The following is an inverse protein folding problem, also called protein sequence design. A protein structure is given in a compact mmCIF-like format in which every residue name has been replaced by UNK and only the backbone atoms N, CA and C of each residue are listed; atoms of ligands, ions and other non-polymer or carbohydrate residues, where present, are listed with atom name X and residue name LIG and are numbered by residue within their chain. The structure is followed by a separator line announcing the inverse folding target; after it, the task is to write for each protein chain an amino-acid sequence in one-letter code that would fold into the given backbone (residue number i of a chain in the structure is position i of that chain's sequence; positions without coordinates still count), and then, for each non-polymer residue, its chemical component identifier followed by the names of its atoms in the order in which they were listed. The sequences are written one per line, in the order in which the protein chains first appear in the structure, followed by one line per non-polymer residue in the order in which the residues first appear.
data_IF_253783968850
#
_entry.id   IF_253783968850
#
_cell.length_a   1.000
_cell.length_b   1.000
_cell.length_c   1.000
_cell.angle_alpha   90.00
_cell.angle_beta   90.00
_cell.angle_gamma   90.00
#
_symmetry.space_group_name_H-M   'P 1'
#
loop_
_entity.id
_entity.type
_entity.pdbx_description
1 polymer ?
#
# COMPACT_ATOMS: atom_id res chain seq x y z
N UNK A 1 -2.51 -31.51 16.21
CA UNK A 1 -3.56 -32.57 16.34
C UNK A 1 -5.02 -31.84 16.38
N UNK A 2 -5.12 -30.28 16.56
CA UNK A 2 -6.40 -29.57 15.73
C UNK A 2 -6.83 -29.44 13.96
N UNK A 3 -5.88 -29.71 13.38
CA UNK A 3 -5.38 -29.46 11.86
C UNK A 3 -6.40 -31.28 11.37
N UNK A 4 -5.84 -32.47 12.15
CA UNK A 4 -6.17 -33.57 11.74
C UNK A 4 -8.04 -34.27 12.01
N UNK A 5 -8.34 -33.26 13.13
CA UNK A 5 -9.69 -32.93 13.41
C UNK A 5 -10.84 -32.95 12.57
N UNK A 6 -10.21 -31.07 12.14
CA UNK A 6 -10.75 -30.85 10.77
C UNK A 6 -10.63 -31.38 9.43
N UNK A 7 -10.02 -31.88 9.07
CA UNK A 7 -9.49 -32.38 7.89
C UNK A 7 -10.41 -33.68 8.26
N UNK A 8 -10.53 -34.35 8.92
CA UNK A 8 -11.35 -36.21 9.16
C UNK A 8 -12.94 -35.46 9.00
N UNK A 9 -13.49 -34.34 9.34
CA UNK A 9 -14.83 -33.80 9.57
C UNK A 9 -15.09 -33.26 7.62
N UNK A 10 -14.22 -32.90 7.40
CA UNK A 10 -14.15 -32.95 5.74
C UNK A 10 -14.16 -34.17 5.12
N UNK A 11 -13.25 -34.92 5.47
CA UNK A 11 -13.69 -36.29 4.44
C UNK A 11 -13.92 -36.88 4.59
N UNK A 12 -15.07 -36.83 5.86
CA UNK A 12 -16.78 -37.35 5.78
C UNK A 12 -17.98 -37.13 5.36
N UNK A 13 -17.63 -35.88 4.85
CA UNK A 13 -18.55 -35.21 3.89
C UNK A 13 -18.67 -35.37 2.72
N UNK A 14 -16.68 -36.07 1.89
CA UNK A 14 -16.79 -35.79 0.73
C UNK A 14 -15.97 -37.52 0.37
N UNK A 15 -16.32 -38.70 1.33
CA UNK A 15 -16.42 -39.91 0.83
C UNK A 15 -15.31 -41.09 0.73
N UNK A 16 -14.42 -39.67 0.97
CA UNK A 16 -12.97 -40.27 0.75
C UNK A 16 -12.71 -42.01 1.56
N UNK A 17 -12.06 -42.62 0.42
CA UNK A 17 -11.75 -44.26 1.11
C UNK A 17 -10.30 -43.94 2.26
N UNK A 18 -10.50 -44.85 3.16
CA UNK A 18 -9.44 -44.79 4.04
C UNK A 18 -8.46 -44.79 3.42
N UNK A 19 -8.27 -45.62 2.24
CA UNK A 19 -6.68 -45.43 1.54
C UNK A 19 -6.32 -44.41 1.01
N UNK A 20 -7.51 -43.54 -0.02
CA UNK A 20 -6.79 -42.00 -0.16
C UNK A 20 -6.17 -40.85 1.01
N UNK A 21 -7.07 -41.15 2.17
CA UNK A 21 -6.60 -40.44 3.09
C UNK A 21 -5.34 -40.79 3.42
N UNK A 22 -4.89 -41.98 3.61
CA UNK A 22 -3.37 -42.32 3.93
C UNK A 22 -2.49 -41.55 2.91
N UNK A 23 -2.93 -42.04 1.50
CA UNK A 23 -2.05 -41.64 0.51
C UNK A 23 -2.00 -40.40 0.85
N UNK A 24 -2.61 -39.38 0.74
CA UNK A 24 -2.48 -37.66 1.28
C UNK A 24 -1.49 -37.61 2.35
N UNK A 25 -1.71 -38.20 3.46
CA UNK A 25 -0.89 -37.60 4.22
C UNK A 25 0.19 -38.00 3.91
N UNK A 26 0.45 -39.26 3.29
CA UNK A 26 1.77 -39.32 2.93
C UNK A 26 2.71 -38.42 2.69
N UNK A 27 2.03 -38.11 1.35
CA UNK A 27 2.80 -36.98 0.24
C UNK A 27 2.24 -35.71 0.87
N UNK A 28 1.46 -35.32 2.09
CA UNK A 28 1.27 -34.21 2.57
C UNK A 28 3.09 -34.33 3.69
N UNK A 29 2.88 -34.96 4.19
CA UNK A 29 3.97 -35.29 4.78
C UNK A 29 5.25 -35.36 4.35
N UNK A 30 5.47 -36.19 3.00
CA UNK A 30 6.80 -35.85 2.27
C UNK A 30 6.89 -34.50 1.86
N UNK A 31 5.86 -33.36 0.92
CA UNK A 31 5.95 -32.31 0.96
C UNK A 31 6.65 -31.26 1.80
N UNK A 32 5.93 -30.98 3.18
CA UNK A 32 6.09 -30.98 4.46
C UNK A 32 8.04 -30.57 5.02
N UNK A 33 8.19 -31.91 4.64
CA UNK A 33 9.89 -32.43 4.63
C UNK A 33 10.32 -31.81 4.03
N UNK A 34 10.05 -31.94 3.15
CA UNK A 34 10.97 -31.42 1.43
C UNK A 34 11.26 -29.12 1.53
N UNK A 35 9.84 -28.64 1.83
CA UNK A 35 9.54 -27.39 2.24
C UNK A 35 10.70 -26.98 3.31
N UNK A 36 10.41 -27.95 4.29
CA UNK A 36 11.47 -27.59 5.84
C UNK A 36 13.06 -27.38 5.04
N UNK A 37 13.30 -28.77 4.41
CA UNK A 37 14.61 -28.69 3.88
C UNK A 37 14.95 -27.17 2.86
N UNK A 38 14.10 -26.93 1.95
CA UNK A 38 14.53 -25.88 1.47
C UNK A 38 14.88 -24.12 2.22
N UNK A 39 13.60 -24.28 3.11
CA UNK A 39 13.86 -23.20 4.33
C UNK A 39 15.60 -23.16 5.11
N UNK A 40 15.61 -24.27 5.36
CA UNK A 40 16.84 -24.71 6.00
C UNK A 40 17.75 -23.98 5.05
N UNK A 41 18.00 -24.67 3.84
CA UNK A 41 18.72 -24.38 3.05
C UNK A 41 19.01 -22.36 2.87
N UNK A 42 17.87 -21.92 2.55
CA UNK A 42 17.91 -20.72 2.50
C UNK A 42 18.78 -19.68 3.36
N UNK A 43 17.82 -20.68 4.65
CA UNK A 43 18.38 -20.03 6.47
C UNK A 43 20.21 -20.11 6.55
N UNK A 44 20.49 -21.17 5.95
CA UNK A 44 21.69 -21.46 5.50
C UNK A 44 23.09 -20.26 4.75
N UNK A 45 21.99 -19.65 3.35
CA UNK A 45 22.40 -18.83 2.22
C UNK A 45 22.61 -17.56 2.95
N UNK A 46 21.39 -17.51 3.98
CA UNK A 46 21.64 -16.09 4.87
C UNK A 46 21.90 -15.91 5.62
N UNK A 47 22.61 -16.78 6.44
CA UNK A 47 23.74 -16.81 7.42
C UNK A 47 24.91 -16.81 6.77
N UNK A 48 25.77 -17.47 6.02
CA UNK A 48 26.35 -17.22 5.46
C UNK A 48 26.71 -15.77 4.32
N UNK A 49 26.04 -14.79 4.31
CA UNK A 49 26.20 -13.98 4.00
C UNK A 49 26.53 -13.08 5.02
N UNK A 50 25.75 -13.26 6.17
CA UNK A 50 26.81 -12.38 7.77
C UNK A 50 28.34 -12.78 7.64
N UNK A 51 28.88 -13.60 7.79
CA UNK A 51 30.03 -14.12 7.94
C UNK A 51 30.99 -13.28 7.12
N UNK A 52 31.60 -12.26 6.64
CA UNK A 52 32.62 -11.98 6.43
C UNK A 52 32.87 -10.17 6.14
N UNK A 53 33.11 -9.95 7.55
CA UNK A 53 33.73 -8.45 7.85
C UNK A 53 33.42 -7.56 9.42
N UNK A 54 34.46 -7.67 10.00
CA UNK A 54 34.91 -7.44 11.08
C UNK A 54 35.14 -5.75 11.57
N UNK A 55 34.49 -5.03 11.01
CA UNK A 55 34.55 -3.65 11.46
C UNK A 55 33.35 -2.46 11.30
N UNK A 56 31.90 -2.72 11.66
CA UNK A 56 31.20 -1.88 11.63
C UNK A 56 30.00 -1.93 12.45
N UNK A 57 29.57 -1.35 12.94
CA UNK A 57 28.46 -0.96 13.63
C UNK A 57 27.22 -0.98 13.27
N UNK A 58 27.06 -1.39 11.78
CA UNK A 58 26.16 -0.41 10.76
C UNK A 58 25.05 -1.45 10.98
N UNK A 59 24.00 -1.87 10.94
CA UNK A 59 22.86 -2.70 10.52
C UNK A 59 22.07 -2.00 9.99
N UNK A 60 21.80 -2.28 8.32
CA UNK A 60 21.00 -2.07 6.68
C UNK A 60 19.95 -1.98 7.50
N UNK A 61 18.97 -1.12 6.49
CA UNK A 61 17.60 -0.56 6.56
C UNK A 61 17.00 -2.14 6.19
N UNK A 62 15.68 -2.24 7.06
CA UNK A 62 14.47 -3.39 6.83
C UNK A 62 13.12 -2.91 6.56
N UNK A 63 12.76 -3.38 5.33
CA UNK A 63 11.58 -2.67 4.71
C UNK A 63 11.10 -4.43 4.34
N UNK A 64 10.21 -4.83 4.75
CA UNK A 64 8.73 -6.00 4.32
C UNK A 64 7.57 -5.67 5.02
N UNK A 65 6.52 -6.17 3.86
CA UNK A 65 5.14 -5.94 4.28
C UNK A 65 4.77 -6.04 5.94
N UNK A 66 5.89 -6.38 7.02
CA UNK A 66 5.10 -6.18 8.57
C UNK A 66 6.35 -5.78 9.35
N UNK A 67 7.51 -5.83 8.65
CA UNK A 67 8.78 -4.63 9.17
C UNK A 67 9.05 -3.27 8.65
N UNK A 68 9.36 -2.07 8.99
CA UNK A 68 9.66 -1.47 8.56
C UNK A 68 10.68 0.04 9.28
N UNK A 69 12.28 -0.37 9.37
CA UNK A 69 13.33 0.39 10.06
C UNK A 69 14.23 0.44 8.85
N UNK A 70 14.74 2.08 9.73
CA UNK A 70 16.09 2.41 9.32
C UNK A 70 17.23 1.96 9.51
N UNK A 71 17.96 2.40 8.82
CA UNK A 71 19.67 1.32 9.31
C UNK A 71 19.98 2.30 10.51
N UNK A 72 20.79 1.38 11.46
CA UNK A 72 21.09 1.86 12.64
C UNK A 72 22.64 1.91 12.20
N UNK A 73 23.16 3.49 12.19
CA UNK A 73 24.66 3.78 12.11
C UNK A 73 24.94 4.21 13.47
N UNK A 74 25.95 3.53 13.73
CA UNK A 74 26.56 4.10 15.08
C UNK A 74 25.54 4.11 16.35
N UNK A 75 25.07 3.19 16.52
CA UNK A 75 23.55 3.48 17.74
C UNK A 75 22.74 4.43 17.24
N UNK A 76 22.70 4.69 16.29
CA UNK A 76 21.40 5.99 16.07
C UNK A 76 20.48 5.36 14.76
N UNK A 77 19.71 5.43 14.88
CA UNK A 77 18.42 5.19 13.76
C UNK A 77 18.59 5.84 13.10
N UNK A 78 18.60 6.08 11.23
CA UNK A 78 18.95 6.42 10.59
C UNK A 78 17.56 6.59 10.02
N UNK A 79 17.13 7.91 8.83
CA UNK A 79 15.53 7.28 7.42
C UNK A 79 16.10 6.27 6.54
N UNK A 80 15.04 6.28 6.58
CA UNK A 80 14.96 5.15 5.31
C UNK A 80 15.86 6.11 3.81
N UNK A 81 17.14 4.90 3.26
CA UNK A 81 17.29 5.53 2.04
C UNK A 81 16.50 5.11 0.71
N UNK A 82 15.58 5.43 0.44
CA UNK A 82 15.18 5.11 -0.69
C UNK A 82 15.80 4.89 -2.45
N UNK A 83 17.00 5.82 -2.28
CA UNK A 83 17.45 5.33 -3.39
C UNK A 83 18.58 3.93 -3.50
N UNK A 84 19.02 3.77 -2.12
CA UNK A 84 19.43 2.48 -1.75
C UNK A 84 18.51 1.41 -1.60
N UNK A 85 16.94 1.10 -1.68
CA UNK A 85 15.79 0.33 -1.94
C UNK A 85 15.72 0.50 -3.10
N UNK A 86 16.20 1.03 -4.26
CA UNK A 86 15.94 1.16 -5.37
C UNK A 86 16.84 -0.42 -6.19
N UNK A 87 17.84 -0.17 -5.68
CA UNK A 87 18.80 -0.95 -6.22
C UNK A 87 18.61 -2.16 -5.44
N UNK A 88 18.34 -2.19 -3.60
CA UNK A 88 18.15 -3.42 -3.06
C UNK A 88 16.69 -4.34 -3.83
N UNK A 89 15.47 -3.31 -4.06
CA UNK A 89 14.60 -4.61 -4.79
C UNK A 89 15.22 -4.80 -6.38
N UNK A 90 15.85 -4.06 -7.13
CA UNK A 90 15.73 -3.96 -8.11
C UNK A 90 14.84 -3.05 -9.31
N UNK A 91 14.06 -1.99 -8.27
CA UNK A 91 13.63 -1.34 -8.77
C UNK A 91 14.16 -0.52 -9.95
N UNK A 92 13.24 0.62 -10.55
CA UNK A 92 13.25 1.95 -11.82
C UNK A 92 13.22 2.76 -10.66
N UNK A 93 14.04 4.31 -10.59
CA UNK A 93 13.20 5.34 -10.39
C UNK A 93 12.85 6.21 -11.17
N UNK A 94 11.72 7.03 -10.90
CA UNK A 94 10.36 7.79 -11.76
C UNK A 94 11.71 8.90 -11.54
N UNK A 95 12.00 9.16 -13.22
CA UNK A 95 12.77 9.88 -13.66
C UNK A 95 12.04 11.23 -13.87
N UNK A 96 12.93 12.41 -14.68
CA UNK A 96 12.15 13.21 -15.21
C UNK A 96 11.49 12.98 -16.45
N UNK A 97 12.11 12.67 -17.18
CA UNK A 97 11.86 11.82 -18.81
C UNK A 97 10.77 11.24 -18.51
N UNK A 98 10.15 10.13 -17.11
CA UNK A 98 9.31 9.28 -17.50
C UNK A 98 7.60 10.44 -17.21
N UNK A 99 8.44 11.51 -16.24
CA UNK A 99 7.14 12.35 -15.85
C UNK A 99 6.69 13.14 -17.10
N UNK A 100 7.46 13.85 -17.94
CA UNK A 100 7.85 14.31 -19.13
C UNK A 100 6.81 13.76 -20.19
N UNK A 101 7.10 12.38 -20.38
CA UNK A 101 6.14 11.37 -21.16
C UNK A 101 5.00 10.55 -20.91
N UNK A 102 5.01 11.22 -19.30
CA UNK A 102 3.76 10.65 -19.10
C UNK A 102 2.58 11.95 -19.26
N UNK A 103 3.18 12.99 -19.23
CA UNK A 103 2.31 14.40 -18.90
C UNK A 103 2.31 14.27 -20.82
N UNK A 104 2.80 14.28 -21.69
CA UNK A 104 2.70 14.43 -23.00
C UNK A 104 1.72 13.60 -23.68
N UNK A 105 1.84 11.92 -23.28
CA UNK A 105 1.11 11.07 -23.56
C UNK A 105 -0.47 11.43 -22.85
N UNK A 106 -1.20 11.51 -21.18
CA UNK A 106 -2.04 11.77 -20.88
C UNK A 106 -2.67 13.11 -21.01
N UNK A 107 -1.97 14.24 -21.31
CA UNK A 107 -2.34 15.87 -21.18
C UNK A 107 -2.89 16.07 -20.13
N UNK A 108 -1.89 15.59 -19.04
CA UNK A 108 -2.60 15.79 -17.42
C UNK A 108 -1.02 16.17 -16.99
N UNK A 109 -1.08 17.24 -16.30
CA UNK A 109 0.31 17.40 -15.35
C UNK A 109 0.55 16.40 -14.28
N UNK A 110 1.60 15.96 -14.02
CA UNK A 110 1.73 14.64 -13.84
C UNK A 110 1.57 14.95 -12.09
N UNK A 111 0.76 14.37 -11.24
CA UNK A 111 0.53 14.43 -9.95
C UNK A 111 1.65 14.54 -9.01
N UNK A 112 0.85 15.53 -7.79
CA UNK A 112 2.10 15.99 -7.43
C UNK A 112 3.02 15.23 -5.95
N UNK A 113 2.27 13.83 -6.16
CA UNK A 113 3.00 12.47 -5.74
C UNK A 113 4.53 12.30 -6.66
N UNK A 114 4.35 12.35 -7.79
CA UNK A 114 5.02 12.21 -8.89
C UNK A 114 6.37 12.88 -8.81
N UNK A 115 5.74 14.23 -8.87
CA UNK A 115 6.40 15.59 -9.20
C UNK A 115 7.39 15.52 -7.64
N UNK A 116 6.56 15.51 -6.28
CA UNK A 116 7.72 15.46 -5.31
C UNK A 116 7.89 13.96 -4.62
N UNK A 117 8.50 13.52 -5.67
CA UNK A 117 9.14 11.87 -5.56
C UNK A 117 8.23 11.36 -4.51
N UNK A 118 7.17 11.57 -3.92
CA UNK A 118 6.72 10.39 -3.63
C UNK A 118 6.13 8.96 -3.18
N UNK A 119 5.95 9.00 -4.75
CA UNK A 119 5.78 7.65 -5.66
C UNK A 119 7.71 7.94 -6.30
N UNK A 120 8.43 7.18 -5.98
CA UNK A 120 10.12 7.69 -5.92
C UNK A 120 9.96 6.02 -7.50
N UNK A 121 9.73 5.27 -7.27
CA UNK A 121 10.10 3.79 -8.09
C UNK A 121 8.91 3.36 -8.82
N UNK A 122 9.21 2.58 -9.82
CA UNK A 122 8.22 1.22 -10.72
C UNK A 122 8.80 0.66 -11.24
N UNK A 123 7.69 -0.40 -11.29
CA UNK A 123 8.71 -1.72 -12.67
C UNK A 123 7.39 -1.41 -13.33
N UNK A 124 8.33 -1.68 -14.91
CA UNK A 124 7.44 -1.48 -15.85
C UNK A 124 6.38 -0.41 -16.38
N UNK A 125 6.22 0.69 -15.68
CA UNK A 125 5.24 1.89 -15.72
C UNK A 125 5.73 2.57 -17.52
N UNK A 126 6.64 2.36 -18.02
CA UNK A 126 6.74 2.75 -19.81
C UNK A 126 5.79 1.41 -20.73
N UNK A 127 6.05 0.14 -20.20
CA UNK A 127 5.01 -0.93 -20.77
C UNK A 127 3.54 -0.24 -20.93
N UNK A 128 2.99 0.44 -19.50
CA UNK A 128 2.11 0.89 -19.49
C UNK A 128 1.81 1.91 -20.40
N UNK A 129 2.37 2.77 -20.66
CA UNK A 129 2.34 3.97 -20.91
C UNK A 129 2.58 3.69 -22.48
N UNK A 130 3.30 2.76 -22.86
CA UNK A 130 3.04 1.70 -24.42
C UNK A 130 1.63 1.46 -24.62
N UNK A 131 1.14 0.68 -24.08
CA UNK A 131 -0.62 0.34 -24.00
C UNK A 131 -1.31 1.29 -24.33
N UNK A 132 -1.11 2.39 -23.20
CA UNK A 132 -2.50 3.45 -22.76
C UNK A 132 -2.33 3.94 -24.47
N UNK A 133 -0.91 4.65 -25.27
CA UNK A 133 -0.68 4.94 -26.36
C UNK A 133 -0.76 4.68 -27.89
N UNK A 134 -1.38 3.33 -27.46
CA UNK A 134 -2.20 2.13 -28.50
C UNK A 134 -3.59 1.59 -27.91
N UNK A 135 -4.28 2.60 -27.81
CA UNK A 135 -5.23 2.80 -26.96
C UNK A 135 -5.82 1.00 -26.21
N UNK A 136 -4.97 0.33 -25.76
CA UNK A 136 -4.84 -1.30 -25.60
C UNK A 136 -5.16 -1.31 -23.92
N UNK A 137 -6.18 -1.72 -23.60
CA UNK A 137 -7.15 -2.09 -22.20
C UNK A 137 -5.58 -2.41 -21.36
N UNK A 138 -5.74 -1.98 -20.42
CA UNK A 138 -5.32 -2.49 -18.62
C UNK A 138 -6.10 -1.92 -17.10
N UNK A 139 -5.83 -2.08 -16.21
CA UNK A 139 -6.88 -1.91 -15.56
C UNK A 139 -5.81 -1.48 -13.97
N UNK A 140 -6.48 -1.08 -12.95
CA UNK A 140 -5.68 -0.84 -12.20
C UNK A 140 -5.96 -1.75 -10.43
N UNK A 141 -5.00 -2.11 -9.98
CA UNK A 141 -5.73 -2.63 -8.43
C UNK A 141 -4.74 -2.47 -7.50
N UNK A 142 -5.16 -2.32 -6.22
CA UNK A 142 -4.80 -1.59 -5.15
C UNK A 142 -5.82 -2.71 -3.87
N UNK A 143 -4.79 -2.59 -2.71
CA UNK A 143 -5.52 -2.97 -1.76
C UNK A 143 -5.44 -2.46 -0.19
N UNK A 144 -6.08 -2.92 1.04
CA UNK A 144 -6.44 -2.72 2.19
C UNK A 144 -6.46 -4.09 3.20
N UNK A 145 -5.45 -4.23 4.07
CA UNK A 145 -5.78 -4.96 5.71
C UNK A 145 -6.16 -4.65 6.58
N UNK A 146 -7.20 -5.30 6.25
CA UNK A 146 -8.36 -4.09 7.44
C UNK A 146 -7.91 -4.34 9.13
N UNK A 147 -6.70 -4.04 9.57
CA UNK A 147 -6.67 -3.94 11.29
C UNK A 147 -7.32 -3.62 12.28
N UNK A 148 -8.00 -2.48 11.91
CA UNK A 148 -8.85 -1.47 13.27
C UNK A 148 -10.14 -1.06 12.36
N UNK A 149 -11.13 -0.62 13.31
CA UNK A 149 -12.14 -0.03 12.42
C UNK A 149 -11.75 1.61 11.86
N UNK A 150 -10.88 2.05 12.21
CA UNK A 150 -10.43 3.24 11.57
C UNK A 150 -9.34 3.54 10.63
N UNK A 151 -8.89 4.00 9.51
CA UNK A 151 -8.05 4.35 8.93
C UNK A 151 -7.70 5.63 9.39
N UNK A 152 -6.25 6.15 8.93
CA UNK A 152 -5.36 7.03 8.91
C UNK A 152 -5.13 7.40 8.10
N UNK A 153 -4.86 8.97 7.70
CA UNK A 153 -4.05 9.96 6.49
C UNK A 153 -3.49 9.02 5.58
N UNK A 154 -2.39 8.15 6.36
CA UNK A 154 -1.19 7.23 6.03
C UNK A 154 -1.82 6.52 4.46
N UNK A 155 -3.21 6.34 5.19
CA UNK A 155 -3.61 4.77 4.01
C UNK A 155 -4.01 5.63 2.97
N UNK A 156 -4.38 7.55 3.09
CA UNK A 156 -5.50 7.57 2.10
C UNK A 156 -4.44 7.93 0.83
N UNK A 157 -3.20 8.25 1.17
CA UNK A 157 -1.62 8.44 -0.06
C UNK A 157 -1.67 7.42 -1.05
N UNK A 158 -2.27 5.65 -0.92
CA UNK A 158 -1.84 5.04 -1.85
C UNK A 158 -3.64 5.22 -2.88
N UNK A 159 -4.88 5.31 -2.05
CA UNK A 159 -5.59 5.48 -2.95
C UNK A 159 -5.90 7.21 -3.62
N UNK A 160 -5.57 8.01 -2.96
CA UNK A 160 -5.81 9.69 -3.80
C UNK A 160 -5.09 9.48 -4.95
N UNK A 161 -4.01 8.70 -5.23
CA UNK A 161 -3.60 8.28 -6.27
C UNK A 161 -3.86 7.49 -7.30
N UNK A 162 -4.02 6.62 -6.37
CA UNK A 162 -4.72 5.52 -7.55
C UNK A 162 -6.70 5.96 -7.93
N UNK A 163 -7.21 6.98 -7.23
CA UNK A 163 -8.27 7.80 -7.85
C UNK A 163 -7.68 8.30 -8.64
N UNK A 164 -6.67 9.22 -8.61
CA UNK A 164 -6.22 10.34 -9.63
C UNK A 164 -5.80 9.78 -11.29
N UNK A 165 -5.00 8.02 -10.86
CA UNK A 165 -4.74 7.01 -12.19
C UNK A 165 -5.87 7.21 -13.08
N UNK A 166 -7.02 6.50 -12.05
CA UNK A 166 -8.51 6.05 -12.40
C UNK A 166 -8.70 7.06 -13.38
N UNK A 167 -8.93 8.60 -13.29
CA UNK A 167 -9.67 9.52 -13.35
C UNK A 167 -8.42 10.70 -14.74
N UNK A 168 -7.40 9.51 -14.80
CA UNK A 168 -6.15 10.29 -16.10
C UNK A 168 -6.46 9.15 -16.69
N UNK A 169 -6.39 8.05 -16.87
CA UNK A 169 -6.55 6.42 -17.88
C UNK A 169 -7.80 6.62 -17.81
N UNK A 170 -8.41 6.51 -17.47
CA UNK A 170 -10.37 6.35 -17.53
C UNK A 170 -10.29 4.70 -17.60
N UNK A 171 -9.63 3.81 -16.77
CA UNK A 171 -9.28 2.65 -16.95
C UNK A 171 -10.53 1.67 -15.39
N UNK A 172 -11.20 0.72 -15.38
CA UNK A 172 -11.27 -0.06 -14.30
C UNK A 172 -10.34 -0.20 -12.93
N UNK A 173 -11.05 0.11 -11.83
CA UNK A 173 -9.78 -0.18 -10.48
C UNK A 173 -11.06 -1.22 -9.88
N UNK A 174 -10.22 -2.11 -9.27
CA UNK A 174 -10.13 -3.47 -8.22
C UNK A 174 -9.13 -3.16 -6.74
N UNK A 175 -10.52 -3.36 -6.11
CA UNK A 175 -9.60 -2.64 -4.29
C UNK A 175 -9.91 -3.73 -3.46
N UNK A 176 -8.91 -4.91 -3.30
CA UNK A 176 -8.94 -5.94 -2.16
C UNK A 176 -8.81 -5.41 -0.72
N UNK A 177 -10.09 -5.75 -0.05
CA UNK A 177 -10.25 -5.89 1.60
C UNK A 177 -9.74 -7.85 2.27
N UNK A 178 -8.16 -7.21 2.76
CA UNK A 178 -7.74 -8.64 3.03
C UNK A 178 -8.20 -8.63 4.51
N UNK A 179 -9.26 -8.94 4.54
CA UNK A 179 -10.01 -9.55 6.41
C UNK A 179 -9.61 -10.62 6.37
N UNK A 180 -9.58 -12.05 5.35
CA UNK A 180 -8.64 -12.86 5.94
C UNK A 180 -7.17 -12.97 6.15
N UNK A 181 -6.55 -12.24 6.12
CA UNK A 181 -4.93 -11.93 6.30
C UNK A 181 -5.14 -11.50 7.94
N UNK A 182 -5.81 -10.41 8.08
CA UNK A 182 -5.82 -9.71 9.05
C UNK A 182 -6.34 -10.88 10.46
N UNK A 183 -6.99 -11.40 10.33
CA UNK A 183 -8.25 -12.55 10.92
C UNK A 183 -6.81 -13.65 10.93
N UNK A 184 -5.67 -13.98 9.90
CA UNK A 184 -5.26 -15.61 10.13
C UNK A 184 -3.63 -14.28 11.17
N UNK A 185 -2.93 -13.35 10.48
CA UNK A 185 -1.95 -13.04 10.94
C UNK A 185 -1.85 -12.13 12.25
N UNK A 186 -3.05 -11.46 12.96
CA UNK A 186 -3.24 -11.09 13.89
C UNK A 186 -4.21 -11.60 15.48
N UNK A 187 -3.05 -12.22 16.32
CA UNK A 187 -3.49 -13.04 17.46
C UNK A 187 -5.20 -12.38 18.05
N UNK A 188 -5.53 -13.24 18.45
CA UNK A 188 -6.68 -13.40 18.89
C UNK A 188 -8.14 -12.44 18.27
N UNK A 189 -7.54 -11.94 17.00
CA UNK A 189 -8.54 -11.29 16.40
C UNK A 189 -9.69 -12.11 15.98
N UNK A 190 -11.28 -12.16 16.26
CA UNK A 190 -12.33 -12.86 15.73
C UNK A 190 -12.19 -12.52 13.76
N UNK A 191 -12.74 -13.65 13.12
CA UNK A 191 -13.30 -13.55 11.71
C UNK A 191 -14.52 -12.31 11.42
N UNK A 192 -15.67 -12.23 12.81
CA UNK A 192 -16.60 -11.13 12.51
C UNK A 192 -15.85 -9.68 12.88
N UNK A 193 -14.97 -9.30 13.58
CA UNK A 193 -14.11 -8.91 14.01
C UNK A 193 -13.59 -8.06 12.19
N UNK A 194 -12.61 -8.66 12.04
CA UNK A 194 -11.43 -8.81 10.91
C UNK A 194 -12.52 -7.96 9.90
N UNK A 195 -13.86 -9.39 9.29
CA UNK A 195 -14.68 -8.89 8.23
C UNK A 195 -15.46 -7.49 8.39
N UNK A 196 -15.87 -6.94 10.00
CA UNK A 196 -16.66 -6.04 10.25
C UNK A 196 -15.71 -4.84 9.86
N UNK A 197 -14.25 -4.70 10.50
CA UNK A 197 -13.50 -3.65 9.91
C UNK A 197 -13.03 -3.74 8.45
N UNK A 198 -13.16 -5.00 7.38
CA UNK A 198 -13.26 -4.97 6.04
C UNK A 198 -14.07 -3.72 5.24
N UNK A 199 -15.68 -4.15 5.74
CA UNK A 199 -16.63 -3.54 5.60
C UNK A 199 -16.59 -2.13 6.28
N UNK A 200 -15.94 -1.71 7.59
CA UNK A 200 -15.77 -0.25 7.83
C UNK A 200 -14.62 0.49 6.87
N UNK A 201 -13.68 -0.11 6.51
CA UNK A 201 -12.42 0.80 5.84
C UNK A 201 -12.72 0.56 4.76
N UNK A 202 -13.96 -0.12 4.11
CA UNK A 202 -14.34 -0.16 2.91
C UNK A 202 -15.47 1.34 2.40
N UNK A 203 -16.32 1.45 3.29
CA UNK A 203 -16.69 2.95 3.38
C UNK A 203 -15.72 3.85 3.44
N UNK A 204 -14.58 3.97 4.34
CA UNK A 204 -13.55 4.94 4.21
C UNK A 204 -13.10 4.83 2.82
N UNK A 205 -13.00 3.91 2.42
CA UNK A 205 -12.46 4.07 0.86
C UNK A 205 -13.66 4.61 -0.27
N UNK A 206 -14.10 4.20 0.08
CA UNK A 206 -15.36 4.66 -0.82
C UNK A 206 -15.41 6.32 -0.97
N UNK A 207 -15.38 6.84 0.07
CA UNK A 207 -15.18 7.92 0.34
C UNK A 207 -14.13 8.86 0.13
N UNK A 208 -13.00 8.17 -0.55
CA UNK A 208 -12.14 9.26 -1.43
C UNK A 208 -12.90 9.80 -2.76
N UNK A 209 -14.08 9.02 -2.90
CA UNK A 209 -14.38 9.80 -4.19
C UNK A 209 -14.51 9.17 -5.33
N UNK A 210 -14.35 7.79 -5.37
CA UNK A 210 -13.59 6.64 -6.41
C UNK A 210 -15.65 6.93 -7.34
N UNK A 211 -15.56 6.87 -8.76
CA UNK A 211 -16.07 6.43 -9.21
C UNK A 211 -16.71 4.99 -9.23
N UNK A 212 -18.08 4.48 -8.94
CA UNK A 212 -18.78 3.71 -8.42
C UNK A 212 -18.96 2.93 -9.78
N UNK A 213 -18.77 3.37 -10.78
CA UNK A 213 -19.53 2.95 -11.90
C UNK A 213 -18.19 2.29 -12.84
N UNK A 214 -16.88 2.35 -11.99
CA UNK A 214 -15.24 1.94 -12.79
C UNK A 214 -14.73 1.43 -11.54
N UNK A 215 -15.47 1.25 -10.26
CA UNK A 215 -14.37 0.63 -9.41
C UNK A 215 -15.19 -0.78 -8.58
N UNK A 216 -14.33 -1.64 -8.30
CA UNK A 216 -15.16 -2.66 -7.56
C UNK A 216 -14.36 -2.91 -6.26
N UNK A 217 -14.93 -3.13 -5.00
CA UNK A 217 -14.36 -3.57 -3.82
C UNK A 217 -14.55 -4.82 -3.28
N UNK A 218 -13.88 -5.74 -2.99
CA UNK A 218 -14.42 -6.70 -2.10
C UNK A 218 -13.59 -7.65 -1.31
N UNK A 219 -14.44 -8.05 -0.05
CA UNK A 219 -13.28 -8.53 1.25
C UNK A 219 -13.13 -10.29 0.09
N UNK A 220 -12.07 -10.81 0.66
CA UNK A 220 -11.52 -11.55 0.49
C UNK A 220 -12.31 -13.06 1.23
N UNK A 221 -13.08 -12.71 2.31
CA UNK A 221 -13.75 -13.47 3.46
C UNK A 221 -15.17 -13.78 2.35
N UNK A 222 -15.33 -12.77 1.79
CA UNK A 222 -17.03 -13.08 0.63
C UNK A 222 -16.72 -13.57 -0.78
N UNK A 223 -15.47 -13.38 -1.27
CA UNK A 223 -14.92 -13.20 -2.91
C UNK A 223 -14.59 -14.25 -2.52
N UNK A 224 -13.34 -14.83 -2.05
CA UNK A 224 -12.40 -16.39 -2.52
C UNK A 224 -12.48 -17.31 -1.25
N UNK A 225 -12.72 -17.55 -0.28
CA UNK A 225 -12.85 -18.59 0.90
C UNK A 225 -11.62 -19.25 1.24
N UNK A 226 -11.97 -20.15 2.14
CA UNK A 226 -11.08 -20.63 3.67
C UNK A 226 -9.69 -21.52 3.66
N UNK A 227 -8.93 -21.53 4.05
CA UNK A 227 -7.92 -22.37 5.06
C UNK A 227 -6.82 -22.71 4.38
N UNK A 228 -5.38 -23.56 4.51
CA UNK A 228 -4.22 -23.52 4.11
C UNK A 228 -3.93 -22.07 4.21
N UNK A 229 -4.56 -20.60 4.43
CA UNK A 229 -4.88 -19.19 3.86
C UNK A 229 -3.73 -18.33 3.86
N UNK A 230 -2.19 -18.77 5.32
CA UNK A 230 -0.79 -18.17 5.34
C UNK A 230 -0.35 -18.30 3.94
N UNK A 231 0.06 -19.39 3.74
CA UNK A 231 0.85 -19.91 2.56
C UNK A 231 0.21 -19.82 1.01
N UNK A 232 -0.94 -20.14 1.40
CA UNK A 232 -2.16 -19.49 -0.41
C UNK A 232 -2.28 -18.06 -0.12
N UNK A 233 -2.10 -17.31 0.92
CA UNK A 233 -2.36 -15.86 0.54
C UNK A 233 -1.28 -14.79 -0.22
N UNK A 234 -0.15 -15.25 -0.36
CA UNK A 234 0.18 -14.93 -1.30
C UNK A 234 -0.17 -15.24 -3.05
N UNK A 235 -0.53 -16.55 -3.63
CA UNK A 235 -1.50 -16.82 -4.18
C UNK A 235 -2.78 -15.99 -4.51
N UNK A 236 -3.40 -15.35 -3.25
CA UNK A 236 -4.72 -14.99 -3.02
C UNK A 236 -4.28 -13.42 -3.69
N UNK A 237 -2.99 -12.96 -3.08
CA UNK A 237 -2.61 -11.35 -3.00
C UNK A 237 -2.18 -10.84 -4.73
N UNK A 238 -1.65 -12.25 -5.33
CA UNK A 238 -1.26 -12.37 -6.69
C UNK A 238 -2.42 -12.31 -7.66
N UNK A 239 -3.50 -13.22 -7.23
CA UNK A 239 -4.45 -13.23 -8.46
C UNK A 239 -4.93 -12.16 -8.64
N UNK A 240 -5.45 -11.19 -7.90
CA UNK A 240 -5.67 -9.67 -8.62
C UNK A 240 -5.12 -9.31 -9.63
N UNK A 241 -3.29 -9.81 -9.97
CA UNK A 241 -3.05 -9.47 -10.67
C UNK A 241 -3.18 -9.49 -12.38
N UNK A 242 -3.92 -10.78 -12.47
CA UNK A 242 -4.08 -11.24 -14.03
C UNK A 242 -5.76 -11.13 -13.85
N UNK A 243 -5.77 -10.13 -15.39
CA UNK A 243 -7.42 -10.39 -15.36
C UNK A 243 -8.15 -11.36 -15.67
N UNK A 244 -8.26 -12.71 -15.61
CA UNK A 244 -9.33 -13.70 -15.70
C UNK A 244 -9.45 -13.66 -14.91
N UNK A 245 -8.63 -13.38 -13.57
CA UNK A 245 -9.54 -13.81 -12.01
C UNK A 245 -10.54 -12.37 -11.98
N UNK A 246 -11.29 -11.93 -12.77
CA UNK A 246 -12.25 -10.73 -12.93
C UNK A 246 -13.09 -10.89 -13.86
N UNK A 247 -13.79 -12.33 -14.24
CA UNK A 247 -14.47 -12.29 -15.89
C UNK A 247 -15.49 -11.66 -16.31
N UNK A 248 -16.17 -11.25 -14.72
CA UNK A 248 -17.33 -10.31 -14.74
C UNK A 248 -17.12 -8.80 -15.32
N UNK A 249 -15.83 -8.20 -14.99
CA UNK A 249 -15.02 -7.59 -15.49
C UNK A 249 -14.51 -7.13 -17.08
N UNK A 250 -13.31 -8.50 -16.92
CA UNK A 250 -13.02 -8.65 -18.15
C UNK A 250 -13.61 -9.52 -19.16
N UNK A 251 -15.05 -9.89 -19.23
CA UNK A 251 -15.03 -10.82 -19.90
C UNK A 251 -14.54 -12.37 -20.03
N UNK A 252 -15.66 -13.59 -19.80
CA UNK A 252 -16.13 -15.03 -19.67
C UNK A 252 -14.51 -15.38 -20.28
N UNK A 253 -14.13 -14.75 -21.75
CA UNK A 253 -13.58 -15.30 -23.13
C UNK A 253 -11.53 -14.99 -22.39
N UNK A 254 -11.70 -14.17 -21.54
CA UNK A 254 -10.58 -13.64 -21.17
C UNK A 254 -9.60 -14.45 -20.83
N UNK A 255 -8.31 -14.12 -21.41
CA UNK A 255 -7.12 -15.35 -21.36
C UNK A 255 -6.06 -14.99 -20.10
N UNK A 256 -6.33 -14.41 -19.47
CA UNK A 256 -5.59 -13.35 -18.84
C UNK A 256 -4.52 -12.42 -19.44
N UNK A 257 -4.56 -11.85 -20.11
CA UNK A 257 -3.86 -11.10 -21.43
C UNK A 257 -3.97 -9.39 -21.33
N UNK A 258 -4.43 -9.26 -20.23
CA UNK A 258 -4.92 -7.53 -20.01
C UNK A 258 -3.86 -7.03 -18.78
N UNK A 259 -2.72 -6.64 -18.66
CA UNK A 259 -1.93 -6.28 -17.57
C UNK A 259 -2.57 -5.60 -16.37
N UNK A 260 -2.06 -5.38 -15.00
CA UNK A 260 -2.41 -4.74 -14.42
C UNK A 260 -1.01 -4.10 -14.11
N UNK A 261 -1.75 -2.55 -13.10
CA UNK A 261 -1.10 -1.42 -12.56
C UNK A 261 -1.18 -1.65 -11.40
N UNK A 262 -0.63 -1.66 -10.21
CA UNK A 262 -0.02 -1.76 -9.21
C UNK A 262 0.41 -0.22 -8.45
N UNK A 263 -0.76 0.74 -7.62
CA UNK A 263 -0.13 1.58 -7.18
C UNK A 263 0.06 0.84 -5.73
N UNK A 264 1.82 0.71 -4.77
CA UNK A 264 1.58 -0.08 -3.44
C UNK A 264 2.54 1.19 -2.91
N UNK A 265 2.67 0.72 -1.24
CA UNK A 265 3.82 1.34 -0.47
C UNK A 265 4.75 0.52 -0.84
N UNK A 266 6.01 1.00 -0.94
CA UNK A 266 7.13 -0.08 -1.27
C UNK A 266 7.27 -1.85 -0.34
N UNK A 267 6.77 -1.79 0.61
CA UNK A 267 6.41 -2.69 1.53
C UNK A 267 5.95 -3.92 1.15
N UNK A 268 4.74 -3.19 0.24
CA UNK A 268 4.23 -4.54 -0.94
C UNK A 268 5.09 -5.20 -1.44
N UNK A 269 6.45 -5.09 -2.36
CA UNK A 269 6.92 -5.18 -3.34
C UNK A 269 7.01 -7.07 -3.66
N UNK A 270 7.23 -7.74 -2.40
CA UNK A 270 7.84 -8.86 -2.04
C UNK A 270 7.01 -9.45 -2.49
N UNK A 271 5.36 -9.46 -2.66
CA UNK A 271 4.22 -9.95 -2.79
C UNK A 271 4.06 -10.34 -4.53
N UNK A 272 4.78 -9.30 -4.99
CA UNK A 272 4.12 -9.07 -6.45
C UNK A 272 5.91 -9.42 -7.15
N UNK A 273 6.41 -9.24 -6.22
CA UNK A 273 7.91 -9.91 -7.18
C UNK A 273 7.96 -11.14 -7.31
N UNK A 274 7.48 -11.95 -6.50
CA UNK A 274 7.15 -13.01 -6.63
C UNK A 274 5.83 -13.46 -7.78
N UNK A 275 4.74 -12.70 -7.47
CA UNK A 275 3.71 -12.66 -8.88
C UNK A 275 4.40 -12.34 -10.14
N UNK A 276 5.09 -11.45 -10.72
CA UNK A 276 5.94 -11.43 -11.42
C UNK A 276 6.75 -12.62 -12.21
N UNK A 277 7.35 -13.12 -11.01
CA UNK A 277 7.80 -14.67 -11.40
C UNK A 277 6.82 -15.91 -11.70
N UNK A 278 6.12 -15.99 -11.00
CA UNK A 278 4.80 -16.87 -11.48
C UNK A 278 4.28 -16.56 -12.51
N UNK A 279 3.82 -15.19 -13.14
CA UNK A 279 3.06 -14.45 -14.16
C UNK A 279 4.29 -14.90 -15.71
N UNK A 280 5.28 -15.39 -15.71
CA UNK A 280 5.92 -15.89 -16.75
C UNK A 280 5.85 -17.22 -16.84
N UNK A 281 5.17 -17.60 -15.83
CA UNK A 281 5.36 -19.60 -15.77
C UNK A 281 3.71 -19.81 -16.37
N UNK A 282 3.08 -18.82 -15.54
CA UNK A 282 1.41 -19.38 -16.16
C UNK A 282 1.32 -18.27 -17.53
N UNK A 283 2.34 -17.50 -18.64
CA UNK A 283 2.18 -17.03 -19.29
C UNK A 283 1.18 -15.82 -19.86
N UNK A 284 0.89 -15.34 -18.22
CA UNK A 284 0.01 -13.78 -18.15
C UNK A 284 0.99 -12.81 -17.98
N UNK A 285 0.94 -11.66 -18.25
CA UNK A 285 1.60 -10.49 -18.39
C UNK A 285 1.95 -10.06 -17.21
N UNK A 286 3.54 -9.58 -16.68
CA UNK A 286 3.98 -9.54 -15.54
C UNK A 286 3.09 -7.83 -15.32
N UNK A 287 3.16 -8.01 -14.30
CA UNK A 287 2.07 -6.73 -13.58
C UNK A 287 2.74 -5.76 -13.45
N UNK A 288 2.91 -4.49 -13.41
CA UNK A 288 3.53 -3.11 -13.51
C UNK A 288 3.61 -2.67 -11.56
N UNK A 289 4.50 -1.86 -11.30
CA UNK A 289 4.07 -1.79 -10.01
C UNK A 289 4.32 -0.05 -10.12
N UNK A 290 4.51 0.98 -9.80
CA UNK A 290 4.41 2.23 -8.68
C UNK A 290 4.53 2.11 -6.93
N UNK A 291 5.66 2.52 -6.87
CA UNK A 291 6.02 2.79 -5.43
C UNK A 291 5.80 4.10 -4.05
N UNK A 292 5.31 3.98 -3.50
CA UNK A 292 5.28 5.07 -2.41
C UNK A 292 6.41 4.97 -1.64
N UNK A 293 6.88 6.09 -1.12
CA UNK A 293 7.77 6.29 0.54
C UNK A 293 6.51 6.05 1.46
N UNK A 294 7.26 5.51 2.26
CA UNK A 294 6.27 6.03 3.95
C UNK A 294 5.97 6.96 4.40
N UNK A 295 4.55 6.86 4.54
CA UNK A 295 3.98 8.66 5.18
C UNK A 295 4.28 8.02 6.75
N UNK A 296 5.34 9.40 7.00
CA UNK A 296 6.02 9.46 8.65
C UNK A 296 5.34 9.63 9.61
N UNK A 297 5.40 9.06 10.98
CA UNK A 297 4.49 9.41 12.18
C UNK A 297 4.82 10.41 12.47
N UNK A 298 3.61 11.06 13.81
CA UNK A 298 3.75 11.60 14.75
C UNK A 298 5.27 12.26 15.27
N UNK A 299 5.81 10.90 15.88
CA UNK A 299 6.78 10.94 16.70
C UNK A 299 7.78 11.43 15.89
N UNK A 300 8.19 11.79 14.40
CA UNK A 300 9.08 11.88 13.36
C UNK A 300 9.80 10.12 12.86
N UNK A 301 11.09 10.40 12.03
CA UNK A 301 11.57 9.82 11.30
C UNK A 301 11.87 8.58 11.80
N UNK A 302 11.59 7.49 10.85
CA UNK A 302 12.11 6.06 11.38
C UNK A 302 10.85 5.60 12.29
N UNK A 303 10.07 6.15 12.02
CA UNK A 303 8.72 5.55 13.22
C UNK A 303 7.13 5.13 11.95
N UNK A 304 6.56 3.99 12.02
CA UNK A 304 5.52 4.19 10.80
C UNK A 304 4.29 4.66 11.60
N UNK A 305 3.07 4.75 11.26
CA UNK A 305 2.29 5.30 11.75
C UNK A 305 1.65 3.71 11.80
N UNK A 306 1.18 3.58 13.45
CA UNK A 306 0.07 2.32 13.42
C UNK A 306 -1.25 3.01 14.28
N UNK A 307 -2.18 2.16 13.73
CA UNK A 307 -3.51 2.42 13.90
C UNK A 307 -3.87 1.72 15.60
N UNK A 308 -2.87 1.37 15.93
CA UNK A 308 -2.94 0.21 17.49
C UNK A 308 -2.26 1.77 18.51
N UNK A 309 -1.92 2.79 17.76
CA UNK A 309 -1.04 3.56 18.82
C UNK A 309 -1.83 4.99 18.28
N UNK A 310 -3.18 5.45 19.41
CA UNK A 310 -3.51 6.68 19.50
C UNK A 310 -2.91 8.00 18.82
N UNK A 311 -1.45 7.96 19.54
CA UNK A 311 -0.81 9.26 19.23
C UNK A 311 0.07 9.08 17.91
N UNK A 312 -0.12 8.22 17.76
CA UNK A 312 1.18 7.93 16.30
C UNK A 312 0.90 8.32 15.33
N UNK A 313 -0.72 8.60 14.84
CA UNK A 313 -1.65 8.59 13.51
C UNK A 313 -2.87 9.67 14.08
N UNK A 314 -2.81 10.51 12.71
CA UNK A 314 -4.21 11.27 12.62
C UNK A 314 -5.37 10.32 11.56
N UNK A 315 -6.56 10.19 12.56
CA UNK A 315 -7.44 9.26 11.87
C UNK A 315 -8.64 9.96 11.33
N UNK A 316 -9.20 9.23 9.96
CA UNK A 316 -9.91 10.18 9.70
C UNK A 316 -11.20 10.34 10.15
N UNK A 317 -11.42 9.50 11.34
CA UNK A 317 -12.57 9.97 12.20
C UNK A 317 -12.00 11.35 13.42
N UNK A 318 -10.64 11.50 13.52
CA UNK A 318 -10.20 12.80 14.06
C UNK A 318 -11.73 13.50 13.63
N UNK A 319 -11.63 14.86 14.90
CA UNK A 319 -12.52 16.39 14.78
C UNK A 319 -11.06 16.94 14.90
N UNK A 320 -11.59 18.21 14.17
CA UNK A 320 -10.11 19.69 13.84
C UNK A 320 -9.54 19.53 15.09
N UNK A 321 -10.43 19.55 16.58
CA UNK A 321 -9.33 19.38 17.38
C UNK A 321 -8.37 18.85 17.64
N UNK A 322 -9.21 17.42 17.35
CA UNK A 322 -7.65 16.32 17.94
C UNK A 322 -6.63 16.18 17.32
N UNK A 323 -6.63 16.58 15.48
CA UNK A 323 -5.86 17.03 14.61
C UNK A 323 -4.66 18.01 14.66
N UNK A 324 -5.66 19.61 15.72
CA UNK A 324 -4.82 20.62 15.78
C UNK A 324 -3.98 20.19 16.72
N UNK A 325 -4.21 19.18 18.27
CA UNK A 325 -3.68 18.86 19.28
C UNK A 325 -2.58 17.78 18.85
N UNK A 326 -2.66 16.67 17.92
CA UNK A 326 -1.54 15.76 17.45
C UNK A 326 -1.02 16.35 16.44
N UNK A 327 -0.74 17.25 15.36
CA UNK A 327 -0.13 18.26 15.08
C UNK A 327 0.73 19.25 15.97
N UNK A 328 0.13 19.84 16.58
CA UNK A 328 0.90 20.39 18.02
C UNK A 328 2.14 19.68 18.47
N UNK A 329 1.77 18.73 18.97
CA UNK A 329 2.64 17.54 19.47
C UNK A 329 3.50 16.41 18.50
N UNK A 330 3.68 16.63 17.53
CA UNK A 330 4.25 16.05 16.35
C UNK A 330 5.97 16.69 16.79
N UNK A 331 6.59 15.63 16.24
CA UNK A 331 8.12 16.15 16.10
C UNK A 331 8.27 17.10 15.12
N UNK A 332 9.39 17.63 15.28
CA UNK A 332 9.30 19.53 14.97
C UNK A 332 11.22 19.38 14.19
N UNK A 333 11.40 20.08 13.09
CA UNK A 333 12.74 20.40 13.01
C UNK A 333 13.06 21.71 12.85
N UNK A 334 12.39 22.25 14.01
CA UNK A 334 12.31 23.52 13.77
C UNK A 334 13.94 23.80 15.34
N UNK A 335 13.97 24.70 15.26
CA UNK A 335 15.70 24.88 16.66
C UNK A 335 14.41 24.84 17.82
N UNK A 336 15.56 24.30 19.19
CA UNK A 336 14.74 24.06 20.26
C UNK A 336 14.03 25.39 21.23
N UNK A 337 14.39 26.51 20.84
CA UNK A 337 14.19 27.73 21.40
C UNK A 337 13.66 28.76 20.10
N UNK A 338 12.51 29.63 19.70
CA UNK A 338 12.03 30.96 18.81
C UNK A 338 13.74 31.39 18.62
N UNK A 339 14.44 32.00 19.65
CA UNK A 339 15.91 32.51 18.94
C UNK A 339 16.17 31.72 18.22
N UNK A 340 16.87 30.48 18.83
CA UNK A 340 17.67 29.35 17.71
C UNK A 340 16.81 29.03 16.21
N UNK A 341 15.84 28.92 16.83
CA UNK A 341 14.76 28.82 15.00
C UNK A 341 15.01 29.87 14.50
N UNK A 342 15.15 31.13 14.45
CA UNK A 342 15.17 32.51 13.92
C UNK A 342 16.72 32.67 13.42
N UNK A 343 17.56 31.95 14.12
CA UNK A 343 19.36 31.47 13.66
C UNK A 343 19.76 31.12 13.13
N UNK A 344 19.23 30.00 13.37
CA UNK A 344 19.96 28.40 12.47
C UNK A 344 18.95 27.89 11.83
N UNK A 345 17.50 28.47 11.53
CA UNK A 345 16.62 27.90 10.44
C UNK A 345 15.56 26.68 11.38
N UNK A 346 14.86 25.98 10.67
CA UNK A 346 14.56 24.57 10.57
C UNK A 346 14.95 23.33 9.94
N UNK A 347 15.32 22.62 9.72
CA UNK A 347 15.04 21.45 9.25
C UNK A 347 14.12 20.53 8.32
N UNK A 348 13.64 21.27 7.48
CA UNK A 348 12.45 20.15 6.66
C UNK A 348 12.49 19.03 6.11
N UNK A 349 13.34 18.22 6.52
CA UNK A 349 13.90 16.78 5.68
C UNK A 349 13.17 15.92 7.16
N UNK A 350 13.95 16.30 8.53
CA UNK A 350 12.74 15.63 9.45
C UNK A 350 11.24 16.01 9.76
N UNK A 351 11.01 17.07 9.64
CA UNK A 351 10.12 17.92 10.07
C UNK A 351 8.61 17.60 9.67
N UNK A 352 8.00 16.48 10.72
CA UNK A 352 6.51 16.21 10.42
C UNK A 352 5.56 16.99 9.92
N UNK A 353 5.72 18.00 10.33
CA UNK A 353 4.73 19.13 9.28
C UNK A 353 4.77 19.77 8.28
N UNK A 354 6.31 19.69 7.89
CA UNK A 354 6.57 20.31 6.33
C UNK A 354 6.77 18.58 5.77
N UNK A 355 6.85 17.50 6.29
CA UNK A 355 6.20 16.25 5.45
C UNK A 355 4.88 16.02 5.30
N UNK A 356 3.89 16.39 6.30
CA UNK A 356 2.39 16.25 5.85
C UNK A 356 2.39 16.63 4.95
N UNK A 357 2.82 18.19 4.83
CA UNK A 357 2.48 19.40 3.56
C UNK A 357 2.96 19.10 2.65
N UNK A 358 4.32 18.41 2.35
CA UNK A 358 4.45 17.38 0.76
C UNK A 358 3.76 16.65 0.51
N UNK A 359 2.92 16.03 1.17
CA UNK A 359 2.09 15.44 0.41
C UNK A 359 0.53 15.61 0.08
N UNK A 360 -0.26 16.88 1.04
CA UNK A 360 -1.21 16.82 1.02
C UNK A 360 -1.33 18.34 0.82
N UNK A 361 -0.43 19.51 0.62
CA UNK A 361 -0.86 20.66 0.63
C UNK A 361 -0.74 20.71 -1.53
N UNK A 362 -1.87 20.80 -2.29
CA UNK A 362 -2.20 21.12 -3.41
C UNK A 362 -1.27 21.72 -4.48
N UNK A 363 -0.58 23.25 -3.72
CA UNK A 363 -0.07 24.10 -4.46
C UNK A 363 1.43 24.02 -4.31
N UNK A 364 1.94 23.59 -5.26
CA UNK A 364 3.54 23.37 -5.25
C UNK A 364 4.46 25.61 -4.42
N UNK A 365 4.28 25.90 -5.30
CA UNK A 365 4.89 27.64 -4.98
C UNK A 365 4.87 27.52 -3.37
N UNK A 366 3.61 27.68 -2.95
CA UNK A 366 3.02 27.34 -1.58
C UNK A 366 3.99 26.75 -0.41
N UNK A 367 4.12 25.31 -1.25
CA UNK A 367 5.06 24.64 -0.36
C UNK A 367 6.59 24.93 -0.51
N UNK A 368 7.18 25.34 -1.49
CA UNK A 368 8.42 25.57 -1.72
C UNK A 368 8.65 27.32 -1.03
N UNK A 369 7.71 27.88 -0.83
CA UNK A 369 7.80 29.62 -0.19
C UNK A 369 7.91 28.89 1.53
N UNK A 370 6.89 28.21 2.00
CA UNK A 370 7.37 27.58 3.52
C UNK A 370 8.17 26.64 3.63
N UNK A 371 8.85 26.26 2.61
CA UNK A 371 10.24 25.57 3.12
C UNK A 371 11.60 26.40 3.34
N UNK A 372 11.37 27.51 1.86
CA UNK A 372 12.48 28.26 2.18
C UNK A 372 12.59 29.27 3.64
N UNK A 373 11.36 29.38 4.14
CA UNK A 373 11.11 30.31 4.77
C UNK A 373 11.04 29.65 6.18
N UNK A 374 10.88 28.34 6.22
CA UNK A 374 11.30 27.21 7.94
C UNK A 374 12.38 27.47 7.45
N UNK A 375 13.62 26.86 6.43
CA UNK A 375 14.62 26.64 6.63
C UNK A 375 15.40 28.04 6.74
N UNK A 376 15.11 29.15 6.29
CA UNK A 376 15.55 30.25 6.70
C UNK A 376 15.30 31.05 8.39
N UNK A 377 14.72 30.50 9.23
CA UNK A 377 14.55 30.81 9.92
C UNK A 377 12.81 31.93 10.45
N UNK A 378 12.45 32.31 9.11
CA UNK A 378 11.67 33.44 8.94
C UNK A 378 10.04 33.09 9.49
N UNK A 379 9.83 31.49 8.61
CA UNK A 379 8.48 31.01 9.82
C UNK A 379 9.07 29.87 10.36
N UNK A 380 7.75 30.47 11.52
CA UNK A 380 8.22 29.72 12.87
C UNK A 380 7.88 28.10 12.87
N UNK A 381 8.14 27.31 13.75
CA UNK A 381 7.59 25.82 14.09
C UNK A 381 5.79 26.38 14.29
N UNK A 382 5.37 27.07 15.07
CA UNK A 382 4.05 26.95 15.20
C UNK A 382 3.60 27.72 14.18
N UNK A 383 4.01 28.11 13.17
CA UNK A 383 3.43 28.10 12.10
C UNK A 383 2.50 27.93 11.33
N UNK A 384 3.83 26.78 10.92
CA UNK A 384 3.86 25.49 10.23
C UNK A 384 2.94 24.63 10.45
N UNK A 385 3.03 24.08 12.04
CA UNK A 385 1.93 23.34 12.74
C UNK A 385 0.77 23.81 11.97
N UNK A 386 0.55 25.66 12.31
CA UNK A 386 -0.96 25.98 11.97
C UNK A 386 -1.42 25.82 10.69
N UNK A 387 -0.86 25.72 9.84
CA UNK A 387 -0.97 25.73 8.14
C UNK A 387 -1.38 23.84 8.20
N UNK A 388 0.03 23.17 8.64
CA UNK A 388 -0.24 21.66 8.39
C UNK A 388 -1.90 21.54 8.94
N UNK A 389 -2.36 21.92 10.02
CA UNK A 389 -3.53 21.22 10.68
C UNK A 389 -4.88 21.98 9.92
N UNK A 390 -4.53 23.07 9.10
CA UNK A 390 -5.94 23.42 8.55
C UNK A 390 -5.66 22.24 7.38
N UNK A 391 -4.55 22.14 6.44
CA UNK A 391 -4.71 21.83 5.35
C UNK A 391 -4.96 19.80 5.37
N UNK A 392 -4.94 19.52 6.50
CA UNK A 392 -5.19 18.24 6.85
C UNK A 392 -6.68 18.50 7.41
N UNK A 393 -7.04 19.06 8.34
CA UNK A 393 -8.41 19.16 8.95
C UNK A 393 -9.30 19.53 8.10
N UNK A 394 -9.16 19.88 6.30
CA UNK A 394 -9.64 20.31 5.38
C UNK A 394 -10.16 18.89 4.94
N UNK A 395 -8.92 18.00 4.49
CA UNK A 395 -9.21 16.83 3.99
C UNK A 395 -9.82 15.87 4.80
N UNK A 396 -9.67 15.45 5.82
CA UNK A 396 -10.16 15.04 7.09
C UNK A 396 -11.82 14.94 6.44
N UNK A 397 -12.00 16.50 6.85
CA UNK A 397 -13.42 16.74 6.72
C UNK A 397 -14.47 16.43 5.38
N UNK A 398 -13.36 16.61 4.29
CA UNK A 398 -14.05 16.18 2.91
C UNK A 398 -14.40 14.89 2.50
N UNK A 399 -13.87 13.81 3.04
CA UNK A 399 -13.97 12.70 3.22
C UNK A 399 -15.02 11.86 4.86
N UNK A 400 -14.93 12.72 5.54
CA UNK A 400 -16.42 12.22 6.57
C UNK A 400 -17.56 13.10 6.00
N UNK A 401 -17.49 14.05 4.75
CA UNK A 401 -18.77 14.48 4.58
C UNK A 401 -19.21 13.25 3.08
N UNK A 402 -17.83 13.17 2.41
CA UNK A 402 -18.27 11.77 1.58
C UNK A 402 -18.94 10.58 2.25
N UNK A 403 -18.43 10.50 3.33
CA UNK A 403 -19.08 9.44 4.06
C UNK A 403 -20.33 9.30 4.28
N UNK A 404 -20.63 10.32 4.77
CA UNK A 404 -21.72 10.38 5.37
C UNK A 404 -23.12 10.48 4.43
N UNK A 405 -22.17 11.05 3.25
CA UNK A 405 -23.03 10.72 1.60
C UNK A 405 -23.22 9.50 1.17
N UNK A 406 -22.49 8.36 1.63
CA UNK A 406 -22.69 7.11 1.04
C UNK A 406 -24.08 6.56 1.61
N UNK A 407 -24.92 6.32 0.45
CA UNK A 407 -26.11 5.43 0.93
C UNK A 407 -26.27 4.06 0.67
N UNK A 408 -26.47 2.63 0.93
CA UNK A 408 -26.47 1.65 0.75
C UNK A 408 -26.70 1.34 -0.77
N UNK A 409 -27.36 2.16 -1.70
CA UNK A 409 -27.57 1.68 -3.09
C UNK A 409 -25.83 2.11 -3.80
N UNK A 410 -25.71 3.34 -2.99
CA UNK A 410 -24.03 3.52 -3.50
C UNK A 410 -22.95 2.47 -2.92
N UNK A 411 -23.15 2.07 -1.79
CA UNK A 411 -21.97 1.32 -1.00
C UNK A 411 -22.10 -0.06 -2.47
N UNK A 412 -23.17 -0.86 -2.29
CA UNK A 412 -24.00 -2.27 -2.88
C UNK A 412 -23.33 -1.85 -4.81
N UNK A 413 -23.21 -0.45 -5.09
CA UNK A 413 -22.84 -0.67 -6.80
C UNK A 413 -21.23 -1.21 -6.35
N UNK A 414 -20.35 -0.55 -5.46
CA UNK A 414 -18.97 -0.88 -5.33
C UNK A 414 -18.64 -2.30 -4.81
N UNK A 415 -19.70 -2.82 -4.34
CA UNK A 415 -19.52 -4.50 -4.25
C UNK A 415 -19.91 -5.14 -5.58
N UNK A 416 -20.62 -4.85 -5.76
CA UNK A 416 -20.97 -5.59 -6.91
C UNK A 416 -20.38 -5.66 -8.41
N UNK A 417 -19.84 -6.63 -9.04
CA UNK A 417 -18.98 -6.77 -9.94
C UNK A 417 -19.78 -6.02 -11.57
N UNK A 418 -18.96 -5.26 -11.98
CA UNK A 418 -19.73 -4.40 -13.10
C UNK A 418 -19.05 -4.77 -14.63
N UNK A 419 -19.57 -4.86 -15.34
CA UNK A 419 -18.97 -4.69 -16.76
C UNK A 419 -18.36 -3.35 -17.00
N UNK A 420 -16.81 -3.64 -17.72
CA UNK A 420 -16.05 -2.47 -18.16
C UNK A 420 -15.72 -2.58 -19.91
N UNK A 421 -16.43 -1.56 -20.36
CA UNK A 421 -15.99 -1.41 -21.91
C UNK A 421 -14.82 -0.13 -22.06
N UNK A 422 -13.96 -0.75 -22.56
CA UNK A 422 -13.23 0.16 -22.82
C UNK A 422 -13.87 0.66 -24.11
N UNK A 423 -13.60 2.21 -24.04
CA UNK A 423 -13.90 3.20 -25.51
C UNK A 423 -12.92 2.34 -26.34
N UNK A 424 -13.45 1.69 -27.58
CA UNK A 424 -12.47 1.62 -28.86
C UNK A 424 -12.29 3.15 -29.21
N UNK A 425 -11.10 3.19 -29.36
CA UNK A 425 -10.64 4.72 -30.05
C UNK A 425 -11.47 4.20 -32.19
N UNK A 426 -12.36 5.47 -32.34
CA UNK A 426 -12.71 5.34 -33.68
C UNK A 426 -12.16 5.86 -34.56
#
# INVERSE_FOLDING_TARGET
MFLWTACGSLALELKWSLAELNSFREEFEHKKRRFKKLLENESFVYNNLLEDNPSNNAVDQVVDPWNVQGAIVDGKLQEIDYNKLIDQFGTRKIDKVLLERFETLTGRKPHRFLRRGVFFSHRDLNSILDRYEKGKPFFLYTGRGPSSDSMHIGHMVPFIFCKWLQEVFNVPLVVQLTDDEKFLFKQGLKVEDSYKFGRDNGKDIMAFGFDPEKTFIFSNLDYVGDNIGKLHFVAIQASPSFSNSFPAIFGEKNKGDIPCLIPCAIDQDPYFRLTREVAAKLKYPKPSLVHNIFFPALQGPGTKMSASIANSAIFLQDTPAQIKNKIKKSFSGGGDSQENHEKFGGNIEVDVPYQYLKFFLEDDEELERIGAEYTAGTLSTSAIKARCSEVISAIVKEVQDNRKRLTPEIVEKFLTPYPFEYKKDE
#
